data_IF_966183489641
#
_entry.id   IF_966183489641
#
_cell.length_a   1.000
_cell.length_b   1.000
_cell.length_c   1.000
_cell.angle_alpha   90.00
_cell.angle_beta   90.00
_cell.angle_gamma   90.00
#
_symmetry.space_group_name_H-M   'P 1'
#
loop_
_entity.id
_entity.type
_entity.pdbx_description
1 polymer ?
#
# COMPACT_ATOMS: atom_id res chain seq x y z
N UNK A 1 5.53 0.98 9.38
CA UNK A 1 4.90 2.46 9.53
C UNK A 1 3.77 2.46 8.28
N UNK A 2 2.13 2.89 8.79
CA UNK A 2 1.23 2.84 8.20
C UNK A 2 0.77 3.80 7.53
N UNK A 3 0.27 3.77 6.29
CA UNK A 3 0.02 5.16 5.53
C UNK A 3 -1.48 4.55 4.24
N UNK A 4 -2.25 5.32 4.45
CA UNK A 4 -3.54 5.67 2.83
C UNK A 4 -2.86 6.47 2.11
N UNK A 5 -3.90 7.98 2.39
CA UNK A 5 -3.30 9.03 1.42
C UNK A 5 -4.55 8.90 0.54
N UNK A 6 -5.28 8.83 0.45
CA UNK A 6 -6.39 8.99 -0.18
C UNK A 6 -7.52 9.10 -0.22
N UNK A 7 -9.03 10.02 -0.88
CA UNK A 7 -9.95 10.31 -0.69
C UNK A 7 -10.18 11.25 0.61
N UNK A 8 -9.59 11.99 1.20
CA UNK A 8 -9.42 12.61 2.10
C UNK A 8 -9.60 11.85 3.56
N UNK A 9 -9.77 10.64 3.46
CA UNK A 9 -9.90 9.68 4.59
C UNK A 9 -8.45 9.83 5.96
N UNK A 10 -8.94 10.42 6.90
CA UNK A 10 -8.16 10.40 7.61
C UNK A 10 -7.79 9.93 8.60
N UNK A 11 -6.22 9.34 8.76
CA UNK A 11 -5.95 8.21 9.75
C UNK A 11 -5.75 8.99 11.36
N UNK A 12 -6.89 8.89 11.96
CA UNK A 12 -7.00 8.92 13.07
C UNK A 12 -5.99 8.38 14.16
N UNK A 13 -5.22 8.88 14.82
CA UNK A 13 -4.50 8.00 16.04
C UNK A 13 -5.00 7.78 17.27
N UNK A 14 -5.84 6.23 16.94
CA UNK A 14 -6.67 5.48 18.26
C UNK A 14 -5.61 4.27 18.99
N UNK A 15 -6.43 4.32 19.91
CA UNK A 15 -5.71 2.89 20.35
C UNK A 15 -6.29 1.84 19.38
N UNK A 16 -5.57 0.74 19.45
CA UNK A 16 -5.99 -0.63 19.03
C UNK A 16 -4.69 -1.37 19.90
N UNK A 17 -5.78 -2.75 20.34
CA UNK A 17 -5.97 -3.73 21.38
C UNK A 17 -4.87 -4.98 20.16
N UNK A 18 -5.38 -4.65 19.35
CA UNK A 18 -3.83 -5.63 18.50
C UNK A 18 -2.85 -5.47 18.33
N UNK A 19 -2.26 -3.64 17.98
CA UNK A 19 -1.20 -3.40 18.23
C UNK A 19 -0.38 -3.43 19.68
N UNK A 20 -0.80 -3.99 20.64
CA UNK A 20 -0.32 -4.17 21.85
C UNK A 20 0.72 -5.21 21.45
N UNK A 21 0.30 -6.25 20.50
CA UNK A 21 0.99 -7.84 20.35
C UNK A 21 2.88 -7.19 19.72
N UNK A 22 2.66 -6.45 18.45
CA UNK A 22 3.49 -5.59 18.41
C UNK A 22 4.48 -4.48 19.13
N UNK A 23 4.26 -3.85 20.06
CA UNK A 23 4.69 -3.27 21.35
C UNK A 23 5.28 -4.39 21.90
N UNK A 24 4.55 -5.24 22.51
CA UNK A 24 5.48 -6.22 23.39
C UNK A 24 6.49 -6.59 22.84
N UNK A 25 6.78 -6.34 21.47
CA UNK A 25 8.10 -7.43 20.72
C UNK A 25 8.72 -6.43 20.25
N UNK A 26 8.94 -4.69 20.82
CA UNK A 26 9.94 -3.79 20.65
C UNK A 26 9.52 -3.57 19.03
N UNK A 27 8.46 -3.79 18.46
CA UNK A 27 7.78 -2.83 16.76
C UNK A 27 7.59 -1.53 17.23
N UNK A 28 8.15 -0.57 17.10
CA UNK A 28 7.23 0.84 17.18
C UNK A 28 6.44 0.59 15.95
N UNK A 29 5.11 1.21 16.45
CA UNK A 29 3.84 1.47 15.14
C UNK A 29 4.20 3.14 15.18
N UNK A 30 3.93 3.61 13.53
CA UNK A 30 3.82 4.57 13.00
C UNK A 30 2.76 5.11 12.05
N UNK A 31 1.98 6.42 12.53
CA UNK A 31 0.88 6.00 10.95
C UNK A 31 1.58 7.55 10.39
N UNK A 32 1.45 7.60 9.18
CA UNK A 32 2.16 8.86 8.29
C UNK A 32 0.83 9.30 8.02
N UNK A 33 0.55 10.71 8.42
CA UNK A 33 -0.52 12.06 7.99
C UNK A 33 0.32 12.33 7.05
N UNK A 34 -0.46 11.65 5.63
CA UNK A 34 0.22 12.29 4.01
C UNK A 34 -0.41 12.89 3.34
N UNK A 35 -0.35 13.52 2.39
CA UNK A 35 -1.30 14.65 1.40
C UNK A 35 -2.11 13.72 0.67
N UNK A 36 -3.22 13.45 0.42
CA UNK A 36 -4.63 12.72 -0.10
C UNK A 36 -5.38 12.27 1.24
N UNK A 37 -5.17 12.27 2.16
CA UNK A 37 -5.63 12.39 3.49
C UNK A 37 -6.55 13.56 4.11
N UNK A 38 -6.77 14.00 4.52
CA UNK A 38 -7.50 15.76 5.31
C UNK A 38 -7.54 15.85 7.00
N UNK A 39 -6.14 15.02 7.61
CA UNK A 39 -5.50 15.47 8.63
C UNK A 39 -5.15 16.64 9.04
N UNK A 40 -4.87 17.57 8.06
CA UNK A 40 -4.89 19.04 8.19
C UNK A 40 -5.63 19.73 6.82
N UNK A 41 -6.87 19.47 6.93
CA UNK A 41 -7.91 19.71 6.30
C UNK A 41 -8.10 19.63 4.65
N UNK A 42 -9.06 20.48 3.82
CA UNK A 42 -9.25 19.75 2.48
C UNK A 42 -8.05 20.38 1.49
N UNK A 43 -7.39 20.92 2.15
CA UNK A 43 -6.24 21.54 1.15
C UNK A 43 -5.03 20.40 1.14
N UNK A 44 -4.71 19.87 2.24
CA UNK A 44 -4.01 18.56 2.61
C UNK A 44 -4.87 17.28 1.47
N UNK A 45 -6.24 17.17 1.35
CA UNK A 45 -6.78 16.11 0.22
C UNK A 45 -6.41 16.56 -1.25
N UNK A 46 -6.81 18.18 -1.39
CA UNK A 46 -6.28 18.31 -3.08
C UNK A 46 -5.15 18.41 -3.46
N UNK A 47 -3.92 18.67 -2.14
CA UNK A 47 -2.61 18.38 -2.91
C UNK A 47 -2.07 16.68 -2.65
N UNK A 48 -3.02 16.01 -2.69
CA UNK A 48 -2.55 14.69 -3.23
C UNK A 48 -3.40 13.95 -3.61
N UNK A 49 -4.00 14.36 -4.73
CA UNK A 49 -5.15 13.96 -5.91
C UNK A 49 -4.59 14.51 -7.24
N UNK A 50 -5.13 13.66 -8.16
CA UNK A 50 -5.17 13.82 -9.65
C UNK A 50 -3.58 13.79 -9.90
N UNK A 51 -3.40 15.22 -10.63
CA UNK A 51 -2.03 15.63 -11.02
C UNK A 51 -1.27 16.15 -9.51
N UNK A 52 -1.58 15.99 -8.67
CA UNK A 52 -0.88 15.75 -7.36
C UNK A 52 -0.78 14.75 -6.52
N UNK A 53 -1.20 13.12 -7.12
CA UNK A 53 -1.21 12.19 -6.49
C UNK A 53 0.34 12.02 -6.12
N UNK A 54 1.45 11.70 -7.07
CA UNK A 54 2.99 11.99 -6.27
C UNK A 54 3.00 12.50 -4.77
N UNK A 55 2.85 13.59 -4.52
CA UNK A 55 2.88 14.41 -3.33
C UNK A 55 2.61 13.31 -2.46
N UNK A 56 1.64 12.32 -2.55
CA UNK A 56 1.32 11.12 -1.06
C UNK A 56 2.38 10.28 -1.35
N UNK A 57 3.15 9.91 -2.42
CA UNK A 57 3.96 9.33 -2.28
C UNK A 57 5.82 9.48 -1.36
N UNK A 58 5.12 10.82 -1.97
CA UNK A 58 7.10 11.83 -1.55
C UNK A 58 6.67 11.88 0.21
N UNK A 59 5.43 12.34 0.67
CA UNK A 59 5.28 12.34 1.70
C UNK A 59 5.43 11.05 2.95
N UNK A 60 5.25 9.94 2.54
CA UNK A 60 5.07 8.78 2.65
C UNK A 60 6.53 8.18 3.07
N UNK A 61 7.66 8.50 1.58
CA UNK A 61 9.09 8.37 1.59
C UNK A 61 9.72 9.18 2.77
N UNK A 62 9.63 10.89 2.78
CA UNK A 62 9.95 11.68 3.96
C UNK A 62 9.63 11.35 5.15
N UNK A 63 8.43 10.96 5.36
CA UNK A 63 7.74 10.23 6.68
C UNK A 63 9.14 9.41 7.25
N UNK A 64 9.31 8.18 6.21
CA UNK A 64 10.09 7.11 6.32
C UNK A 64 11.84 7.35 7.05
N UNK A 65 12.30 8.96 5.86
CA UNK A 65 13.25 9.61 6.03
C UNK A 65 13.46 9.69 7.55
N UNK A 66 12.50 10.60 7.81
CA UNK A 66 12.20 11.69 9.46
C UNK A 66 12.22 10.20 10.40
N UNK A 67 11.87 8.94 10.14
CA UNK A 67 11.79 8.16 11.69
C UNK A 67 13.31 7.82 11.13
N UNK A 68 14.23 7.32 10.24
CA UNK A 68 15.34 7.29 10.82
C UNK A 68 16.48 8.34 10.68
N UNK A 69 15.98 9.72 10.76
CA UNK A 69 17.22 10.59 10.74
C UNK A 69 16.69 11.01 12.19
N UNK A 70 15.84 11.05 13.10
CA UNK A 70 15.59 11.10 14.17
C UNK A 70 15.73 9.87 15.23
N UNK A 71 16.54 8.79 14.76
CA UNK A 71 17.44 7.56 15.20
C UNK A 71 15.59 7.00 15.92
N UNK A 72 14.16 7.21 15.26
CA UNK A 72 13.61 5.99 16.04
C UNK A 72 13.74 4.27 15.50
N UNK A 73 14.33 4.75 13.89
CA UNK A 73 14.71 3.21 13.59
C UNK A 73 16.28 3.54 12.81
N UNK A 74 16.69 2.74 11.69
CA UNK A 74 17.72 2.60 11.02
C UNK A 74 16.94 2.45 9.39
N UNK A 75 17.86 2.50 8.11
CA UNK A 75 17.80 2.76 6.46
C UNK A 75 17.42 0.90 6.96
N UNK A 76 16.40 0.81 5.96
CA UNK A 76 16.28 -1.30 5.99
C UNK A 76 15.42 -1.85 6.99
N UNK A 77 14.99 -1.04 8.33
CA UNK A 77 14.03 -1.26 9.50
C UNK A 77 12.80 -1.06 9.07
N UNK A 78 12.07 -0.49 8.28
CA UNK A 78 11.27 -0.13 8.59
C UNK A 78 10.46 -1.10 7.64
N UNK A 79 8.94 -1.63 8.26
CA UNK A 79 8.01 -2.07 7.78
C UNK A 79 6.56 -1.23 7.07
N UNK A 80 6.49 -0.97 5.78
CA UNK A 80 5.43 -0.50 5.23
C UNK A 80 4.40 -1.12 5.33
N UNK A 81 3.05 -0.46 5.80
CA UNK A 81 1.87 -1.10 5.28
C UNK A 81 0.88 0.13 5.42
N UNK A 82 -0.01 -0.79 4.14
CA UNK A 82 -0.79 -0.21 3.86
C UNK A 82 -1.99 -0.70 2.89
N UNK A 83 -3.04 -0.44 2.41
CA UNK A 83 -4.37 -1.53 2.09
C UNK A 83 -4.81 -0.54 1.43
N UNK A 84 -5.98 -1.71 0.13
CA UNK A 84 -6.58 -0.52 -1.00
C UNK A 84 -5.73 0.17 -1.88
N UNK A 85 -6.62 1.44 -1.63
CA UNK A 85 -5.60 2.85 -2.40
C UNK A 85 -4.08 3.12 -1.53
N UNK A 86 -3.85 2.73 -0.32
CA UNK A 86 -3.05 2.37 0.57
C UNK A 86 -2.07 1.32 0.10
N UNK A 87 -2.35 0.45 -0.71
CA UNK A 87 -1.53 -0.25 -1.38
C UNK A 87 -0.91 -0.04 -3.11
N UNK A 88 -1.77 0.97 -3.46
CA UNK A 88 -1.15 1.88 -4.36
C UNK A 88 -0.13 2.22 -3.71
N UNK A 89 -0.10 2.91 -2.75
CA UNK A 89 1.10 3.74 -2.08
C UNK A 89 2.10 3.10 -2.11
N UNK A 90 2.00 1.88 -1.34
CA UNK A 90 2.81 0.81 -0.93
C UNK A 90 3.09 0.33 -2.06
N UNK A 91 2.62 0.27 -3.28
CA UNK A 91 3.67 -0.19 -4.35
C UNK A 91 4.23 1.29 -5.18
N UNK A 92 3.43 2.14 -5.30
CA UNK A 92 4.37 3.14 -5.98
C UNK A 92 5.71 3.49 -5.19
N UNK A 93 5.79 3.71 -3.27
CA UNK A 93 7.25 3.75 -2.77
C UNK A 93 8.22 2.71 -2.51
N UNK A 94 7.46 0.81 -2.70
CA UNK A 94 8.72 0.35 -2.59
C UNK A 94 9.44 0.24 -4.54
N UNK A 95 8.45 0.95 -5.57
CA UNK A 95 9.40 1.21 -6.70
C UNK A 95 10.39 2.27 -6.56
N UNK A 96 9.86 2.88 -5.90
CA UNK A 96 10.94 4.31 -5.75
C UNK A 96 11.79 4.22 -4.48
N UNK A 97 11.65 3.87 -3.42
CA UNK A 97 12.30 3.69 -2.49
C UNK A 97 12.65 2.44 -1.48
N UNK A 98 13.02 1.46 -2.48
CA UNK A 98 12.68 -0.03 -1.72
C UNK A 98 13.96 0.00 -0.68
N UNK A 99 14.78 0.62 -0.94
CA UNK A 99 16.14 0.04 0.12
C UNK A 99 15.87 1.26 1.53
N UNK A 100 14.65 1.72 1.50
CA UNK A 100 14.68 2.20 3.33
C UNK A 100 13.69 1.25 4.01
N UNK A 101 13.10 0.03 3.33
CA UNK A 101 12.79 -1.06 3.77
C UNK A 101 12.92 -1.74 4.58
N UNK A 102 12.57 -2.51 5.54
CA UNK A 102 12.73 -3.94 5.72
C UNK A 102 11.37 -5.30 4.67
N UNK A 103 10.59 -4.99 5.02
CA UNK A 103 9.24 -5.41 4.48
C UNK A 103 8.13 -4.59 4.18
N UNK A 104 7.04 -4.96 3.13
CA UNK A 104 5.66 -4.27 2.92
C UNK A 104 4.93 -5.51 3.19
N UNK A 105 3.78 -4.56 3.47
CA UNK A 105 2.38 -5.36 3.94
C UNK A 105 1.60 -4.54 2.88
N UNK A 106 0.97 -5.50 2.01
CA UNK A 106 -0.10 -5.09 1.12
C UNK A 106 -1.59 -5.87 1.12
N UNK A 107 -2.41 -4.89 1.57
CA UNK A 107 -3.58 -5.59 1.27
C UNK A 107 -4.71 -5.10 0.64
N UNK A 108 -5.45 -6.61 0.00
CA UNK A 108 -6.19 -5.98 -1.07
C UNK A 108 -6.05 -4.59 -1.89
N UNK A 109 -4.24 -4.40 -2.65
CA UNK A 109 -3.86 -3.57 -3.28
C UNK A 109 -4.48 -2.88 -4.36
N UNK A 110 -4.59 -1.74 -4.79
CA UNK A 110 -4.29 -1.02 -6.09
C UNK A 110 -3.07 -0.88 -6.71
N UNK A 111 -3.08 -1.99 -7.61
CA UNK A 111 -1.30 -2.05 -8.02
C UNK A 111 -1.56 -2.26 -9.62
N UNK A 112 -2.54 -2.48 -10.35
CA UNK A 112 -2.93 -1.86 -11.75
C UNK A 112 -3.59 -0.96 -11.91
N UNK A 113 -3.31 -0.14 -11.46
CA UNK A 113 -4.32 1.58 -11.19
C UNK A 113 -4.50 1.74 -12.83
N UNK A 114 -3.35 1.53 -13.89
CA UNK A 114 -3.95 2.31 -15.12
C UNK A 114 -4.81 1.21 -15.78
N UNK A 115 -4.34 -0.03 -15.76
CA UNK A 115 -5.16 -0.66 -16.78
C UNK A 115 -6.88 -0.33 -15.65
N UNK A 116 -7.08 -0.69 -14.85
CA UNK A 116 -8.31 -0.47 -14.04
C UNK A 116 -8.87 0.76 -14.51
N UNK A 117 -8.19 1.64 -14.54
CA UNK A 117 -8.56 3.33 -14.62
C UNK A 117 -9.25 3.40 -16.20
N UNK A 118 -8.71 2.47 -16.85
CA UNK A 118 -8.92 2.57 -18.49
C UNK A 118 -10.48 1.53 -18.78
N UNK A 119 -10.56 0.78 -17.75
CA UNK A 119 -12.09 -0.06 -17.58
C UNK A 119 -13.11 1.29 -17.32
N UNK A 120 -13.83 1.14 -18.11
CA UNK A 120 -14.96 1.99 -17.58
C UNK A 120 -16.34 1.45 -17.08
N UNK A 121 -16.14 -0.11 -17.60
CA UNK A 121 -17.03 -1.26 -16.97
C UNK A 121 -17.12 -1.51 -15.63
N UNK A 122 -15.82 -1.14 -14.55
CA UNK A 122 -15.77 -1.59 -13.55
C UNK A 122 -16.40 -1.02 -12.67
N UNK A 123 -17.10 -0.98 -11.49
CA UNK A 123 -18.01 -0.32 -10.51
C UNK A 123 -17.29 0.97 -10.05
N UNK A 124 -16.03 0.86 -10.03
CA UNK A 124 -15.50 2.03 -8.95
C UNK A 124 -15.03 2.99 -10.01
N UNK A 125 -14.39 2.53 -11.12
CA UNK A 125 -13.75 3.32 -12.11
C UNK A 125 -13.72 4.89 -12.14
N UNK A 126 -15.42 5.23 -12.89
CA UNK A 126 -15.72 6.59 -13.10
C UNK A 126 -16.19 6.91 -12.16
N UNK A 127 -16.61 6.85 -10.93
CA UNK A 127 -16.29 7.41 -9.33
C UNK A 127 -14.87 7.69 -9.01
N UNK A 128 -13.87 7.30 -9.64
CA UNK A 128 -12.77 7.30 -8.84
C UNK A 128 -11.90 8.89 -9.87
N UNK A 129 -12.32 9.05 -10.69
CA UNK A 129 -11.96 9.74 -11.67
C UNK A 129 -11.52 11.24 -11.00
N UNK A 130 -12.45 11.60 -9.78
CA UNK A 130 -12.20 13.05 -8.89
C UNK A 130 -10.69 12.77 -8.37
N UNK A 131 -10.65 11.13 -7.82
CA UNK A 131 -9.06 11.10 -7.13
C UNK A 131 -8.10 10.63 -8.01
N UNK A 132 -8.39 10.16 -9.29
CA UNK A 132 -7.42 9.60 -9.90
C UNK A 132 -7.28 9.88 -11.17
N UNK A 133 -8.29 10.52 -11.82
CA UNK A 133 -7.86 11.26 -13.19
C UNK A 133 -8.67 10.52 -14.00
N UNK A 134 -9.08 10.32 -15.24
CA UNK A 134 -9.87 9.80 -16.44
C UNK A 134 -8.50 9.53 -17.27
N UNK A 135 -7.84 8.27 -17.70
CA UNK A 135 -6.54 7.90 -18.69
C UNK A 135 -7.33 7.53 -20.07
N UNK A 136 -8.57 7.59 -19.65
CA UNK A 136 -8.89 6.71 -21.00
C UNK A 136 -9.44 7.87 -22.19
N UNK A 137 -10.02 9.17 -21.34
CA UNK A 137 -10.24 10.19 -22.49
C UNK A 137 -9.49 11.49 -22.29
N UNK A 138 -8.68 11.65 -21.58
CA UNK A 138 -7.43 12.62 -21.15
C UNK A 138 -5.87 11.78 -21.11
N UNK A 139 -5.29 12.51 -22.08
CA UNK A 139 -4.32 12.35 -22.10
C UNK A 139 -2.84 12.42 -20.98
N UNK A 140 -3.32 13.34 -20.67
CA UNK A 140 -2.17 14.06 -19.40
C UNK A 140 -2.36 13.25 -18.10
N UNK A 141 -3.42 13.12 -18.56
CA UNK A 141 -3.82 11.64 -16.83
C UNK A 141 -3.71 10.59 -17.20
N UNK A 142 -3.46 9.97 -18.11
CA UNK A 142 -3.18 8.73 -19.22
C UNK A 142 -1.52 8.98 -18.36
N UNK A 143 -0.78 9.72 -19.03
CA UNK A 143 0.98 10.31 -18.76
C UNK A 143 1.23 9.93 -17.27
N UNK A 144 0.13 11.45 -16.42
CA UNK A 144 0.67 10.99 -15.13
C UNK A 144 0.32 9.40 -14.31
N UNK A 145 -0.66 8.57 -14.40
CA UNK A 145 -1.17 7.83 -13.64
C UNK A 145 0.27 6.72 -14.43
N UNK A 146 0.72 6.60 -15.39
CA UNK A 146 1.07 5.86 -15.96
C UNK A 146 2.81 5.89 -15.04
N UNK A 147 2.91 7.14 -15.18
CA UNK A 147 4.56 7.62 -14.78
C UNK A 147 4.39 7.12 -13.26
N UNK A 148 3.65 6.68 -12.13
CA UNK A 148 3.40 5.86 -10.88
C UNK A 148 2.60 4.40 -10.68
N UNK A 149 1.90 3.90 -11.79
CA UNK A 149 1.24 2.84 -11.57
C UNK A 149 2.27 1.46 -11.25
N UNK A 150 1.42 1.10 -10.00
CA UNK A 150 2.95 0.16 -9.43
C UNK A 150 3.30 -0.69 -10.64
N UNK A 151 2.38 -1.17 -10.84
CA UNK A 151 2.68 -2.18 -12.02
C UNK A 151 3.43 -2.17 -13.17
N UNK A 152 3.35 -0.69 -13.70
CA UNK A 152 3.74 -0.65 -15.05
C UNK A 152 5.25 -0.06 -14.93
N UNK A 153 5.48 0.14 -13.33
CA UNK A 153 6.66 0.62 -12.95
C UNK A 153 7.52 -0.09 -12.14
N UNK A 154 7.30 -1.69 -12.03
CA UNK A 154 7.73 -2.39 -11.70
C UNK A 154 9.74 -2.73 -12.70
N UNK A 155 10.76 -2.35 -12.23
CA UNK A 155 11.89 -2.63 -12.58
C UNK A 155 12.63 -3.70 -11.86
N UNK A 156 14.22 -4.46 -12.49
CA UNK A 156 14.53 -5.57 -12.52
C UNK A 156 15.58 -5.04 -11.16
N UNK A 157 15.76 -4.97 -9.96
CA UNK A 157 16.30 -4.68 -8.81
C UNK A 157 15.92 -5.08 -7.87
N UNK A 158 16.54 -4.79 -6.84
CA UNK A 158 16.39 -5.65 -5.53
C UNK A 158 14.81 -5.03 -4.62
N UNK A 159 14.08 -5.96 -4.28
CA UNK A 159 12.92 -5.48 -3.29
C UNK A 159 13.05 -6.23 -2.08
N UNK A 160 12.25 -5.23 -1.22
CA UNK A 160 12.02 -6.27 0.22
C UNK A 160 11.43 -7.20 0.21
N UNK A 161 10.85 -7.74 1.86
CA UNK A 161 10.55 -8.74 1.84
C UNK A 161 8.88 -7.99 1.37
N UNK A 162 7.85 -8.88 0.97
CA UNK A 162 6.78 -8.01 1.05
C UNK A 162 5.57 -9.54 1.04
N UNK A 163 4.91 -9.25 1.56
CA UNK A 163 3.50 -10.10 1.85
C UNK A 163 2.51 -9.66 1.20
N UNK A 164 1.48 -9.90 0.19
CA UNK A 164 0.37 -9.25 -0.71
C UNK A 164 -0.93 -10.01 -0.22
N UNK A 165 -1.56 -9.73 0.45
CA UNK A 165 -2.77 -10.50 0.54
C UNK A 165 -3.98 -10.00 -0.30
N UNK A 166 -5.15 -10.54 -0.91
CA UNK A 166 -6.21 -10.52 -2.15
C UNK A 166 -7.23 -11.05 -1.47
N UNK A 167 -8.56 -10.68 -2.27
CA UNK A 167 -9.52 -12.04 -1.84
C UNK A 167 -10.41 -12.23 -2.94
N UNK A 168 -10.84 -13.53 -3.64
CA UNK A 168 -11.42 -13.86 -4.80
C UNK A 168 -12.18 -13.22 -5.09
N UNK A 169 -13.01 -12.69 -3.99
CA UNK A 169 -14.33 -12.01 -4.37
C UNK A 169 -14.45 -10.59 -4.16
N UNK A 170 -13.24 -9.84 -4.23
CA UNK A 170 -13.33 -8.51 -3.91
C UNK A 170 -13.54 -8.12 -5.57
N UNK A 171 -14.62 -6.89 -4.98
CA UNK A 171 -15.40 -6.24 -5.99
C UNK A 171 -15.24 -4.74 -6.38
N UNK A 172 -14.26 -4.50 -5.69
CA UNK A 172 -13.49 -3.00 -5.69
C UNK A 172 -12.39 -3.04 -6.26
N UNK A 173 -11.42 -3.99 -5.55
CA UNK A 173 -10.33 -4.19 -6.31
C UNK A 173 -10.10 -5.77 -6.40
N UNK A 174 -10.29 -5.53 -7.97
CA UNK A 174 -10.57 -7.45 -8.46
C UNK A 174 -8.51 -8.10 -7.84
N UNK A 175 -8.83 -8.77 -8.21
CA UNK A 175 -7.73 -10.08 -7.04
C UNK A 175 -6.77 -10.33 -8.38
N UNK A 176 -6.89 -10.06 -9.46
CA UNK A 176 -6.26 -10.06 -10.56
C UNK A 176 -4.89 -9.08 -10.81
N UNK A 177 -5.16 -7.81 -10.21
CA UNK A 177 -4.49 -7.30 -9.66
C UNK A 177 -3.29 -7.33 -8.84
N UNK A 178 -3.31 -7.67 -8.05
CA UNK A 178 -2.06 -8.41 -6.92
C UNK A 178 -1.64 -9.51 -7.55
N UNK A 179 -2.37 -10.31 -7.91
CA UNK A 179 -1.83 -11.76 -8.60
C UNK A 179 -0.97 -11.32 -9.56
N UNK A 180 -1.15 -10.15 -11.02
CA UNK A 180 -0.43 -9.86 -12.15
C UNK A 180 0.87 -9.35 -11.40
N UNK A 181 0.68 -7.94 -10.11
CA UNK A 181 1.78 -7.43 -9.96
C UNK A 181 2.93 -8.70 -9.02
N UNK A 182 2.29 -9.68 -8.12
CA UNK A 182 2.76 -10.49 -7.54
C UNK A 182 3.92 -11.51 -8.33
N UNK A 183 3.19 -11.85 -9.50
CA UNK A 183 3.81 -12.48 -10.91
C UNK A 183 5.03 -11.43 -11.50
N UNK A 184 4.71 -10.42 -11.73
CA UNK A 184 5.67 -9.44 -12.53
C UNK A 184 6.79 -9.14 -11.79
N UNK A 185 6.94 -9.15 -10.28
CA UNK A 185 7.76 -9.05 -9.17
C UNK A 185 8.73 -10.20 -9.25
N UNK A 186 8.03 -11.30 -9.56
CA UNK A 186 8.40 -12.56 -9.62
C UNK A 186 9.93 -13.24 -10.46
N UNK A 187 9.51 -12.30 -11.65
CA UNK A 187 9.93 -12.45 -12.49
C UNK A 187 11.62 -11.15 -12.56
N UNK A 188 11.21 -10.03 -12.13
CA UNK A 188 11.85 -8.59 -11.92
C UNK A 188 12.77 -8.45 -10.97
N UNK A 189 12.41 -9.39 -9.49
CA UNK A 189 13.34 -8.98 -8.87
C UNK A 189 14.40 -9.41 -8.62
N UNK A 190 15.66 -9.39 -8.46
CA UNK A 190 16.84 -9.55 -7.80
C UNK A 190 17.32 -9.98 -6.60
N UNK A 191 16.77 -10.08 -5.61
CA UNK A 191 16.91 -10.12 -4.23
C UNK A 191 16.55 -11.95 -3.94
N UNK A 192 16.72 -12.44 -3.13
CA UNK A 192 16.18 -13.84 -2.37
C UNK A 192 15.06 -13.52 -0.92
N UNK A 193 14.35 -12.00 -1.06
CA UNK A 193 13.80 -11.72 -0.01
C UNK A 193 12.07 -12.66 -0.49
N UNK A 194 11.30 -12.73 0.75
CA UNK A 194 10.42 -13.57 0.49
C UNK A 194 9.03 -12.32 -0.29
N UNK A 195 8.34 -12.91 -1.36
CA UNK A 195 7.65 -12.14 -1.94
C UNK A 195 6.30 -13.91 -1.58
N UNK A 196 5.15 -12.88 -0.91
CA UNK A 196 4.08 -14.07 -0.42
C UNK A 196 2.95 -13.37 -1.31
N UNK A 197 2.17 -14.29 -2.05
CA UNK A 197 0.89 -13.86 -2.25
C UNK A 197 -0.11 -15.01 -1.45
N UNK A 198 -1.00 -14.34 -0.46
CA UNK A 198 -2.26 -14.82 0.21
C UNK A 198 -3.27 -14.59 -0.77
N UNK A 199 -4.17 -15.26 -1.01
CA UNK A 199 -5.47 -15.01 -1.56
C UNK A 199 -6.66 -15.92 -0.66
N UNK A 200 -7.66 -14.99 -0.39
CA UNK A 200 -8.49 -15.40 0.69
C UNK A 200 -10.09 -15.73 -0.11
N UNK A 201 -10.03 -16.73 -0.26
CA UNK A 201 -11.13 -17.50 -1.22
C UNK A 201 -12.54 -17.52 -0.39
N UNK A 202 -13.00 -16.84 0.15
CA UNK A 202 -14.39 -16.90 0.30
C UNK A 202 -14.03 -15.36 1.23
N UNK A 203 -13.80 -14.48 0.94
CA UNK A 203 -13.74 -13.11 1.15
C UNK A 203 -13.90 -11.89 -0.08
N UNK A 204 -14.35 -10.72 0.58
CA UNK A 204 -14.24 -9.79 -0.62
C UNK A 204 -13.30 -8.76 -0.03
N UNK A 205 -13.77 -7.42 -0.56
CA UNK A 205 -12.69 -6.26 0.08
C UNK A 205 -12.29 -6.57 1.33
N UNK A 206 -13.15 -6.50 2.38
CA UNK A 206 -12.76 -6.24 3.94
C UNK A 206 -12.45 -7.61 4.33
N UNK A 207 -11.86 -8.47 3.81
CA UNK A 207 -11.30 -9.67 4.31
C UNK A 207 -12.23 -10.21 4.86
N UNK A 208 -11.93 -11.44 5.72
CA UNK A 208 -13.07 -12.78 6.79
C UNK A 208 -13.82 -11.69 7.12
N UNK A 209 -15.04 -12.21 7.63
CA UNK A 209 -16.16 -11.85 7.74
C UNK A 209 -15.54 -12.43 9.53
N UNK A 210 -16.61 -11.22 10.68
CA UNK A 210 -16.56 -11.75 11.99
C UNK A 210 -15.17 -11.21 12.82
N UNK A 211 -15.11 -12.21 13.77
CA UNK A 211 -14.22 -11.07 14.90
C UNK A 211 -12.78 -12.03 14.46
N UNK A 212 -13.37 -13.51 14.90
CA UNK A 212 -12.02 -14.19 14.56
C UNK A 212 -11.34 -13.94 13.22
N UNK A 213 -11.93 -13.93 12.35
CA UNK A 213 -11.60 -14.17 10.77
C UNK A 213 -10.87 -12.37 10.45
N UNK A 214 -10.89 -11.66 11.46
CA UNK A 214 -10.20 -10.51 11.40
C UNK A 214 -9.15 -10.54 12.25
N UNK A 215 -9.32 -11.06 13.48
CA UNK A 215 -7.95 -11.47 14.33
C UNK A 215 -6.68 -12.34 13.28
N UNK A 216 -7.31 -13.59 12.98
CA UNK A 216 -6.39 -14.24 12.06
C UNK A 216 -5.87 -13.45 10.95
N UNK A 217 -6.63 -12.28 10.50
CA UNK A 217 -5.62 -11.90 9.15
C UNK A 217 -4.60 -10.99 9.69
N UNK A 218 -5.14 -10.20 10.90
CA UNK A 218 -4.39 -9.29 11.37
C UNK A 218 -3.04 -9.76 11.72
N UNK A 219 -3.07 -11.21 12.51
CA UNK A 219 -2.07 -12.29 12.89
C UNK A 219 -0.90 -12.77 11.67
N UNK A 220 -1.69 -13.24 10.21
CA UNK A 220 -0.90 -12.81 9.41
C UNK A 220 0.17 -12.16 9.69
N UNK A 221 -0.16 -10.61 9.16
CA UNK A 221 0.37 -9.38 9.18
C UNK A 221 1.54 -9.44 9.76
N UNK A 222 1.05 -9.87 11.44
CA UNK A 222 1.54 -9.18 12.40
C UNK A 222 3.21 -10.57 12.42
N UNK A 223 2.97 -12.06 12.06
CA UNK A 223 3.36 -12.62 11.83
C UNK A 223 4.75 -12.34 11.14
N UNK A 224 4.38 -12.11 9.96
CA UNK A 224 5.03 -11.91 8.09
C UNK A 224 6.14 -10.78 9.13
N UNK A 225 5.65 -9.86 9.74
CA UNK A 225 6.68 -8.53 10.30
C UNK A 225 7.56 -8.69 11.32
N UNK A 226 6.97 -10.14 12.59
CA UNK A 226 8.18 -10.25 13.32
C UNK A 226 8.85 -11.42 12.92
N UNK A 227 8.71 -12.18 11.69
CA UNK A 227 9.43 -12.99 11.08
C UNK A 227 10.11 -12.00 10.39
N UNK A 228 10.23 -11.41 9.29
CA UNK A 228 11.10 -10.45 8.96
C UNK A 228 12.07 -9.39 9.47
N UNK A 229 11.44 -9.47 11.39
CA UNK A 229 12.10 -8.51 11.59
C UNK A 229 13.35 -9.15 13.03
N UNK A 230 13.25 -11.05 12.78
CA UNK A 230 13.83 -11.52 13.64
C UNK A 230 13.19 -11.67 14.98
N UNK A 231 11.83 -10.91 15.39
CA UNK A 231 11.66 -11.16 16.88
C UNK A 231 10.63 -12.31 17.03
N UNK A 232 10.93 -13.55 16.29
CA UNK A 232 10.22 -14.55 16.45
C UNK A 232 10.93 -15.74 15.29
#
# INVERSE_FOLDING_TARGET
LYGYGSYGSSMSPSFSSTRLSLIDRDIIWATAHIRGGMEKGMKWWKEGKLTNKKNTFEDYIHAAQYLIENKFTSKGKIIGMGGSAGGLLMGAVVNQSPELFLGIIMAVPFVDSLTTNLDHSLPLTVGEFDEFGNAKDNKEHFDYIFSYAPYNNIKKKDYPHMLITTSLSDNRVLFDEPAKFTAKLREYKTDNNLLLLKTEMNAGHGGKSGRDGAIEEIAIDYAFALKIAKKI
#
